data_IF_214519770902
#
_entry.id   IF_214519770902
#
_cell.length_a   1.000
_cell.length_b   1.000
_cell.length_c   1.000
_cell.angle_alpha   90.00
_cell.angle_beta   90.00
_cell.angle_gamma   90.00
#
_symmetry.space_group_name_H-M   'P 1'
#
loop_
_entity.id
_entity.type
_entity.pdbx_description
1 polymer ?
#
# COMPACT_ATOMS: atom_id res chain seq x y z
N UNK A 1 -47.91 -37.90 -25.59
CA UNK A 1 -46.56 -38.27 -24.37
C UNK A 1 -45.85 -37.23 -24.32
N UNK A 2 -45.76 -36.55 -22.96
CA UNK A 2 -45.02 -35.73 -22.88
C UNK A 2 -44.01 -36.19 -21.60
N UNK A 3 -42.47 -35.94 -22.06
CA UNK A 3 -42.14 -36.25 -21.47
C UNK A 3 -41.13 -35.46 -20.48
N UNK A 4 -41.31 -35.71 -19.05
CA UNK A 4 -41.07 -34.92 -17.97
C UNK A 4 -39.33 -35.30 -17.27
N UNK A 5 -39.16 -34.11 -18.48
CA UNK A 5 -37.72 -33.34 -17.91
C UNK A 5 -37.74 -32.77 -16.84
N UNK A 6 -37.59 -34.29 -15.77
CA UNK A 6 -36.59 -34.35 -14.06
C UNK A 6 -35.41 -33.16 -14.00
N UNK A 7 -35.60 -32.06 -13.79
CA UNK A 7 -34.92 -31.27 -13.22
C UNK A 7 -33.70 -32.18 -12.04
N UNK A 8 -32.38 -32.02 -12.10
CA UNK A 8 -31.58 -32.81 -10.71
C UNK A 8 -31.90 -32.63 -9.34
N UNK A 9 -32.08 -32.95 -8.68
CA UNK A 9 -32.44 -32.61 -7.33
C UNK A 9 -31.33 -31.64 -6.70
N UNK A 10 -31.76 -30.76 -6.25
CA UNK A 10 -31.29 -29.46 -5.22
C UNK A 10 -30.37 -29.89 -4.45
N UNK A 11 -30.32 -31.18 -3.96
CA UNK A 11 -29.70 -31.78 -2.33
C UNK A 11 -28.38 -31.57 -2.44
N UNK A 12 -27.23 -31.70 -3.43
CA UNK A 12 -25.97 -32.22 -3.36
C UNK A 12 -25.13 -30.83 -3.61
N UNK A 13 -26.08 -30.10 -4.08
CA UNK A 13 -24.87 -28.70 -4.53
C UNK A 13 -24.44 -27.98 -3.55
N UNK A 14 -25.25 -27.86 -2.04
CA UNK A 14 -24.40 -26.98 -1.13
C UNK A 14 -23.26 -27.43 -0.67
N UNK A 15 -23.00 -28.09 -1.09
CA UNK A 15 -21.91 -29.38 0.12
C UNK A 15 -20.46 -29.06 -0.94
N UNK A 16 -20.73 -29.03 -2.30
CA UNK A 16 -20.06 -28.97 -3.00
C UNK A 16 -19.41 -27.47 -3.40
N UNK A 17 -19.56 -26.39 -2.83
CA UNK A 17 -19.31 -25.22 -2.68
C UNK A 17 -18.30 -24.88 -1.50
N UNK A 18 -18.37 -25.46 -0.26
CA UNK A 18 -17.69 -25.61 0.75
C UNK A 18 -16.32 -26.35 0.53
N UNK A 19 -16.81 -27.43 -0.18
CA UNK A 19 -15.69 -28.78 -0.07
C UNK A 19 -14.33 -28.28 -1.22
N UNK A 20 -15.07 -27.71 -2.70
CA UNK A 20 -13.73 -27.09 -3.48
C UNK A 20 -13.26 -25.82 -2.84
N UNK A 21 -13.99 -24.69 -1.91
CA UNK A 21 -13.47 -23.61 -1.28
C UNK A 21 -12.09 -24.41 -0.14
N UNK A 22 -12.87 -25.30 0.10
CA UNK A 22 -11.26 -26.11 0.96
C UNK A 22 -9.83 -25.82 1.59
N UNK A 23 -9.42 -26.37 0.27
CA UNK A 23 -8.14 -25.98 -0.26
C UNK A 23 -7.63 -24.98 -0.26
N UNK A 24 -8.37 -23.92 -0.56
CA UNK A 24 -8.14 -22.55 -0.81
C UNK A 24 -7.80 -21.70 0.59
N UNK A 25 -9.09 -22.28 1.22
CA UNK A 25 -8.94 -21.82 2.71
C UNK A 25 -8.23 -22.45 3.66
N UNK A 26 -7.89 -23.64 3.54
CA UNK A 26 -6.73 -24.32 4.60
C UNK A 26 -5.20 -23.77 4.04
N UNK A 27 -5.11 -23.20 2.59
CA UNK A 27 -3.52 -23.11 2.17
C UNK A 27 -3.68 -21.53 2.92
N UNK A 28 -5.09 -20.59 2.94
CA UNK A 28 -4.50 -19.22 3.48
C UNK A 28 -4.80 -19.38 4.96
N UNK A 29 -5.25 -20.23 5.70
CA UNK A 29 -4.80 -20.49 7.26
C UNK A 29 -3.21 -20.96 7.64
N UNK A 30 -3.13 -21.39 6.55
CA UNK A 30 -1.59 -22.37 7.14
C UNK A 30 -0.59 -21.12 6.75
N UNK A 31 -0.88 -20.11 5.64
CA UNK A 31 0.05 -19.54 5.03
C UNK A 31 0.26 -18.31 5.84
N UNK A 32 -1.11 -17.67 5.80
CA UNK A 32 -1.46 -15.96 6.70
C UNK A 32 -1.60 -16.38 8.18
N UNK A 33 -2.53 -17.19 9.22
CA UNK A 33 -2.81 -17.56 10.00
C UNK A 33 -1.77 -17.76 11.11
N UNK A 34 -1.00 -19.38 10.74
CA UNK A 34 0.10 -19.94 11.22
C UNK A 34 1.19 -18.62 11.48
N UNK A 35 1.80 -17.70 10.55
CA UNK A 35 3.17 -16.79 10.93
C UNK A 35 2.13 -16.09 11.54
N UNK A 36 0.76 -15.23 11.35
CA UNK A 36 0.55 -14.49 12.21
C UNK A 36 0.47 -14.46 13.56
N UNK A 37 -0.15 -15.84 14.09
CA UNK A 37 0.17 -16.27 15.17
C UNK A 37 1.13 -16.49 15.77
N UNK A 38 2.55 -17.18 14.96
CA UNK A 38 4.14 -16.80 15.47
C UNK A 38 4.28 -15.46 15.72
N UNK A 39 3.72 -14.16 15.04
CA UNK A 39 4.14 -12.72 15.55
C UNK A 39 2.92 -13.01 17.24
N UNK A 40 2.47 -12.86 17.03
CA UNK A 40 1.41 -12.73 18.34
C UNK A 40 2.00 -13.59 19.91
N UNK A 41 2.73 -14.93 19.29
CA UNK A 41 3.62 -15.54 20.48
C UNK A 41 4.96 -15.02 20.91
N UNK A 42 5.47 -14.38 18.88
CA UNK A 42 6.81 -13.63 20.07
C UNK A 42 5.85 -11.92 20.87
N UNK A 43 5.30 -11.13 20.46
CA UNK A 43 4.97 -10.21 20.82
C UNK A 43 4.61 -10.08 22.32
N UNK A 44 3.60 -11.15 22.75
CA UNK A 44 3.30 -11.74 23.92
C UNK A 44 3.93 -12.60 24.62
N UNK A 45 5.15 -12.74 24.26
CA UNK A 45 6.14 -13.79 24.83
C UNK A 45 7.16 -13.25 25.79
N UNK A 46 7.78 -14.05 26.36
CA UNK A 46 8.75 -13.79 28.12
C UNK A 46 9.83 -12.94 26.90
N UNK A 47 10.99 -12.34 27.75
CA UNK A 47 11.86 -11.87 27.23
C UNK A 47 13.10 -12.64 27.87
N UNK A 48 14.17 -13.68 27.55
CA UNK A 48 15.24 -13.97 28.26
C UNK A 48 16.08 -12.56 29.09
N UNK A 49 16.19 -13.23 30.67
CA UNK A 49 16.83 -11.86 31.25
C UNK A 49 18.74 -12.14 31.00
N UNK A 50 19.03 -12.66 30.37
CA UNK A 50 20.01 -13.32 30.05
C UNK A 50 20.78 -12.70 29.17
N UNK A 51 19.96 -13.00 27.63
CA UNK A 51 20.67 -12.23 26.41
C UNK A 51 19.31 -11.36 25.73
N UNK A 52 18.47 -10.73 26.11
CA UNK A 52 17.20 -10.37 25.72
C UNK A 52 16.53 -10.21 24.87
N UNK A 53 16.72 -11.63 24.39
CA UNK A 53 16.47 -12.15 23.20
C UNK A 53 14.80 -12.81 23.66
N UNK A 54 13.69 -12.14 22.75
CA UNK A 54 12.09 -12.61 23.03
C UNK A 54 12.49 -14.24 22.82
N UNK A 55 11.58 -15.07 23.83
CA UNK A 55 11.22 -16.18 24.18
C UNK A 55 10.08 -16.68 23.64
N UNK A 56 9.45 -17.48 22.60
CA UNK A 56 8.37 -17.22 21.65
C UNK A 56 7.18 -18.23 23.19
N UNK A 57 6.41 -17.80 23.10
CA UNK A 57 5.12 -18.51 24.15
C UNK A 57 4.04 -18.75 23.33
N UNK A 58 3.94 -19.76 23.11
CA UNK A 58 2.80 -21.09 22.11
C UNK A 58 1.69 -21.07 22.78
N UNK A 59 1.49 -20.95 23.92
CA UNK A 59 0.55 -21.26 25.05
C UNK A 59 -0.09 -19.76 25.21
N UNK A 60 -1.34 -19.10 24.88
CA UNK A 60 -2.51 -17.75 25.24
C UNK A 60 -2.22 -17.89 26.81
N UNK A 61 -2.67 -18.91 27.18
CA UNK A 61 -2.87 -18.24 28.94
C UNK A 61 -1.51 -18.13 29.59
N UNK A 62 -0.50 -18.68 29.05
CA UNK A 62 0.79 -17.94 29.39
C UNK A 62 1.22 -16.83 28.42
N UNK A 63 1.04 -15.71 28.12
CA UNK A 63 0.85 -14.58 27.32
C UNK A 63 0.92 -13.25 28.19
N UNK A 64 1.99 -12.52 28.36
CA UNK A 64 2.93 -11.63 28.72
C UNK A 64 2.53 -10.05 27.85
N UNK A 65 1.54 -9.20 28.96
CA UNK A 65 1.77 -8.40 27.62
C UNK A 65 2.52 -6.75 27.78
N UNK A 66 3.61 -7.39 28.62
CA UNK A 66 4.83 -6.59 29.45
C UNK A 66 5.11 -5.37 27.85
N UNK A 67 6.34 -5.95 27.26
CA UNK A 67 6.82 -5.63 25.87
C UNK A 67 5.66 -4.85 24.96
N UNK A 68 4.58 -5.12 24.87
CA UNK A 68 3.43 -5.04 24.08
C UNK A 68 2.84 -3.56 24.59
N UNK A 69 2.62 -3.53 26.16
CA UNK A 69 2.60 -2.55 26.86
C UNK A 69 3.25 -1.14 26.83
N UNK A 70 4.78 -1.51 26.87
CA UNK A 70 5.99 -0.40 26.85
C UNK A 70 5.98 -0.30 25.56
N UNK A 71 6.02 -0.90 24.53
CA UNK A 71 6.45 -0.51 22.97
C UNK A 71 4.97 0.50 22.56
N UNK A 72 3.61 -0.13 23.20
CA UNK A 72 2.55 1.18 22.93
C UNK A 72 2.69 2.62 23.89
N UNK A 73 3.33 2.50 24.66
CA UNK A 73 3.58 3.42 25.74
C UNK A 73 4.46 4.31 24.98
N UNK A 74 5.77 3.90 24.01
CA UNK A 74 6.94 4.44 23.38
C UNK A 74 6.05 5.09 22.06
N UNK A 75 4.84 4.33 21.66
CA UNK A 75 4.68 5.16 20.56
C UNK A 75 3.53 6.64 21.10
N UNK A 76 2.91 6.09 22.08
CA UNK A 76 2.30 7.24 22.79
C UNK A 76 3.19 8.33 22.85
N UNK A 77 3.88 7.82 23.67
CA UNK A 77 5.17 9.28 24.33
C UNK A 77 6.17 9.51 23.45
N UNK A 78 5.86 9.64 22.15
CA UNK A 78 6.14 10.82 21.11
C UNK A 78 7.47 9.80 20.69
N UNK A 79 8.28 8.85 21.04
CA UNK A 79 9.81 8.29 20.43
C UNK A 79 9.40 8.12 18.91
N UNK A 80 8.45 6.96 19.56
CA UNK A 80 7.72 5.69 18.20
C UNK A 80 6.51 6.38 17.54
N UNK A 81 5.99 7.64 18.55
CA UNK A 81 4.75 8.38 17.63
C UNK A 81 5.30 9.16 16.58
N UNK A 82 6.41 10.03 16.86
CA UNK A 82 7.00 10.93 15.79
C UNK A 82 7.41 10.10 14.52
N UNK A 83 7.90 8.61 14.65
CA UNK A 83 7.97 8.05 13.38
C UNK A 83 7.09 7.54 12.89
N UNK A 84 5.21 7.20 13.32
CA UNK A 84 4.39 6.87 12.96
C UNK A 84 3.85 7.83 12.07
N UNK A 85 3.80 9.14 12.58
CA UNK A 85 3.74 10.39 12.27
C UNK A 85 3.85 10.57 10.93
N UNK A 86 5.43 10.66 11.00
CA UNK A 86 6.00 10.79 9.82
C UNK A 86 5.73 9.96 8.63
N UNK A 87 5.76 8.57 9.14
CA UNK A 87 5.10 7.36 7.84
C UNK A 87 4.33 8.20 7.10
N UNK A 88 3.04 8.47 8.15
CA UNK A 88 1.92 8.67 7.70
C UNK A 88 1.89 10.27 6.39
N UNK A 89 2.46 10.94 7.20
CA UNK A 89 2.73 11.99 6.15
C UNK A 89 3.41 11.57 4.90
N UNK A 90 4.34 10.98 5.17
CA UNK A 90 5.17 10.25 3.74
C UNK A 90 4.44 9.75 2.46
N UNK A 91 3.40 8.99 3.32
CA UNK A 91 2.45 7.84 2.36
C UNK A 91 1.24 9.11 2.29
N UNK A 92 1.01 10.32 2.53
CA UNK A 92 0.17 11.15 2.23
C UNK A 92 0.87 12.10 1.02
N UNK A 93 1.73 12.53 1.60
CA UNK A 93 2.17 12.63 0.38
C UNK A 93 2.65 12.11 -0.73
N UNK A 94 3.16 11.01 -0.76
CA UNK A 94 3.58 10.01 -2.29
C UNK A 94 2.05 10.08 -3.22
N UNK A 95 0.92 9.47 -1.90
CA UNK A 95 -0.17 9.39 -2.65
C UNK A 95 -0.65 10.69 -3.61
N UNK A 96 -0.51 12.02 -2.78
CA UNK A 96 -0.86 13.01 -3.54
C UNK A 96 0.01 13.39 -5.07
N UNK A 97 1.31 12.73 -4.91
CA UNK A 97 1.78 13.04 -5.93
C UNK A 97 1.48 11.80 -7.25
N UNK A 98 1.32 10.70 -6.50
CA UNK A 98 0.31 9.90 -6.95
C UNK A 98 -0.29 10.02 -7.56
N UNK A 99 -1.65 10.65 -6.78
CA UNK A 99 -2.47 11.23 -7.87
C UNK A 99 -2.32 11.72 -8.63
N UNK A 100 -1.49 12.91 -8.61
CA UNK A 100 -1.48 14.16 -9.42
C UNK A 100 -1.22 13.62 -10.69
N UNK A 101 0.36 12.99 -11.09
CA UNK A 101 1.07 12.03 -11.76
C UNK A 101 -0.09 11.05 -12.39
N UNK A 102 -0.34 9.94 -11.42
CA UNK A 102 -1.49 8.74 -12.07
C UNK A 102 -2.68 9.16 -12.73
N UNK A 103 -3.34 10.00 -11.76
CA UNK A 103 -4.94 10.16 -12.51
C UNK A 103 -5.07 10.86 -14.00
N UNK A 104 -3.82 12.07 -14.80
CA UNK A 104 -3.44 12.23 -15.98
C UNK A 104 -2.92 11.04 -16.80
N UNK A 105 -2.04 10.13 -16.18
CA UNK A 105 -2.00 9.17 -16.75
C UNK A 105 -2.92 8.16 -17.39
N UNK A 106 -3.51 7.13 -16.06
CA UNK A 106 -4.91 6.45 -16.21
C UNK A 106 -6.13 7.11 -17.08
N UNK A 107 -6.20 8.47 -16.86
CA UNK A 107 -7.19 8.98 -17.51
C UNK A 107 -6.95 8.80 -18.91
N UNK A 108 -5.45 9.24 -19.38
CA UNK A 108 -5.06 9.43 -20.96
C UNK A 108 -5.37 7.60 -21.21
N UNK A 109 -4.67 6.84 -20.79
CA UNK A 109 -4.96 5.46 -21.16
C UNK A 109 -6.03 5.09 -21.44
N UNK A 110 -6.96 5.31 -20.76
CA UNK A 110 -8.06 4.85 -20.29
C UNK A 110 -9.43 5.46 -21.80
N UNK A 111 -9.32 6.93 -21.73
CA UNK A 111 -10.08 7.48 -22.68
C UNK A 111 -9.31 7.77 -24.23
N UNK A 112 -8.11 7.95 -24.31
CA UNK A 112 -7.31 8.91 -25.00
C UNK A 112 -6.71 7.81 -26.56
N UNK A 113 -6.15 6.87 -25.18
CA UNK A 113 -4.97 5.89 -25.94
C UNK A 113 -5.92 4.53 -27.00
N UNK A 114 -6.68 4.80 -27.34
CA UNK A 114 -7.41 3.69 -28.14
C UNK A 114 -6.46 2.75 -28.20
N UNK A 115 -6.61 2.23 -29.67
CA UNK A 115 -5.25 1.04 -30.00
C UNK A 115 -4.31 0.86 -28.88
N UNK A 116 -3.37 1.77 -28.49
CA UNK A 116 -1.91 1.48 -27.96
C UNK A 116 -2.16 1.32 -26.34
N UNK A 117 -3.40 1.43 -25.83
CA UNK A 117 -3.78 1.28 -24.05
C UNK A 117 -2.89 -0.21 -23.70
N UNK A 118 -2.90 -0.62 -24.34
CA UNK A 118 -1.93 -2.27 -24.09
C UNK A 118 -0.64 -1.85 -24.28
N UNK A 119 -0.35 -1.15 -24.74
CA UNK A 119 1.11 -1.01 -25.28
C UNK A 119 2.06 0.22 -24.01
N UNK A 120 0.80 1.20 -23.54
CA UNK A 120 1.04 2.20 -22.71
C UNK A 120 1.16 1.19 -21.26
N UNK A 121 0.18 0.24 -21.08
CA UNK A 121 -0.20 -0.49 -20.06
C UNK A 121 1.48 -1.24 -19.50
N UNK A 122 1.92 -1.97 -20.63
CA UNK A 122 2.68 -2.71 -20.89
C UNK A 122 4.30 -1.92 -20.40
N UNK A 123 4.44 -0.56 -21.22
CA UNK A 123 5.62 0.10 -20.74
C UNK A 123 5.58 0.76 -18.83
N UNK A 124 3.80 0.76 -18.68
CA UNK A 124 4.42 1.41 -17.17
C UNK A 124 4.29 0.21 -16.20
N UNK A 125 3.76 -1.27 -16.59
CA UNK A 125 4.56 -2.28 -15.92
C UNK A 125 6.16 -2.47 -16.34
N UNK A 126 6.54 -2.45 -17.02
CA UNK A 126 7.88 -2.72 -17.68
C UNK A 126 8.61 -2.66 -16.79
N UNK A 127 9.13 -1.57 -16.09
CA UNK A 127 10.28 -1.59 -14.65
C UNK A 127 9.91 -2.64 -13.98
N UNK A 128 8.48 -2.73 -13.62
CA UNK A 128 8.53 -3.55 -12.15
C UNK A 128 8.44 -5.22 -12.24
N UNK A 129 9.21 -5.15 -13.66
CA UNK A 129 10.13 -6.79 -13.80
C UNK A 129 11.31 -7.02 -13.75
N UNK A 130 11.63 -5.83 -12.98
CA UNK A 130 12.87 -5.67 -12.24
C UNK A 130 13.19 -5.86 -10.66
N UNK A 131 13.57 -6.09 -9.86
CA UNK A 131 13.14 -6.49 -8.60
C UNK A 131 13.01 -4.85 -7.77
N UNK A 132 12.92 -4.98 -6.94
CA UNK A 132 12.60 -3.41 -6.04
C UNK A 132 13.73 -2.82 -5.90
N UNK A 133 14.58 -4.31 -5.29
CA UNK A 133 16.23 -3.55 -4.64
C UNK A 133 16.58 -2.95 -5.76
N UNK A 134 16.73 -3.49 -6.66
CA UNK A 134 17.53 -3.24 -8.31
C UNK A 134 16.89 -1.91 -8.55
N UNK A 135 16.11 -1.65 -8.66
CA UNK A 135 15.72 -0.18 -8.74
C UNK A 135 15.90 0.54 -7.65
N UNK A 136 15.60 0.63 -6.54
CA UNK A 136 16.18 1.38 -5.45
C UNK A 136 17.78 1.54 -5.32
N UNK A 137 18.53 0.76 -5.88
CA UNK A 137 19.82 0.58 -5.91
C UNK A 137 20.36 1.67 -6.80
N UNK A 138 19.67 1.80 -8.26
CA UNK A 138 19.51 2.48 -8.96
C UNK A 138 19.44 4.03 -9.01
N UNK A 139 18.04 3.75 -8.14
CA UNK A 139 18.07 5.44 -7.82
C UNK A 139 19.14 5.67 -6.71
N UNK A 140 19.86 4.99 -6.16
CA UNK A 140 20.97 5.74 -4.90
C UNK A 140 22.47 5.85 -6.02
N UNK A 141 21.92 5.44 -6.67
CA UNK A 141 23.30 5.97 -8.08
C UNK A 141 23.11 6.95 -8.59
N UNK A 142 21.46 7.38 -9.18
CA UNK A 142 21.27 8.37 -9.89
C UNK A 142 21.67 9.80 -9.06
N UNK A 143 21.34 9.48 -7.97
CA UNK A 143 21.16 10.06 -6.84
C UNK A 143 22.06 10.68 -5.85
N UNK A 144 23.52 10.19 -6.44
CA UNK A 144 24.86 10.28 -5.60
C UNK A 144 24.96 11.64 -6.01
N UNK A 145 26.27 12.17 -4.99
CA UNK A 145 26.88 13.77 -4.96
C UNK A 145 27.29 14.08 -6.87
N UNK A 146 27.84 13.11 -7.08
CA UNK A 146 28.26 12.88 -8.70
C UNK A 146 27.47 11.87 -9.62
N UNK A 147 26.11 12.54 -9.49
CA UNK A 147 25.21 11.05 -9.96
C UNK A 147 24.41 11.97 -11.02
N UNK A 148 23.55 11.29 -12.53
CA UNK A 148 23.68 11.79 -13.42
C UNK A 148 22.13 12.92 -13.24
N UNK A 149 21.25 12.92 -11.79
CA UNK A 149 20.02 13.95 -11.22
C UNK A 149 20.97 14.92 -11.10
N UNK A 150 22.28 14.84 -10.56
CA UNK A 150 22.96 16.34 -9.87
C UNK A 150 23.67 16.55 -11.04
N UNK A 151 23.83 16.41 -12.45
CA UNK A 151 24.63 16.71 -13.50
C UNK A 151 23.44 17.43 -13.93
N UNK A 152 22.17 17.21 -14.58
CA UNK A 152 21.51 17.95 -14.53
C UNK A 152 20.70 18.66 -14.16
N UNK A 153 21.05 18.79 -13.08
CA UNK A 153 20.41 20.05 -12.11
C UNK A 153 21.91 21.23 -12.17
N UNK A 154 22.39 20.96 -12.19
CA UNK A 154 23.80 21.68 -12.35
C UNK A 154 23.77 22.63 -13.85
N UNK A 155 23.10 21.71 -14.96
CA UNK A 155 22.77 21.99 -16.27
C UNK A 155 22.07 23.74 -16.25
N UNK A 156 20.82 23.61 -15.35
CA UNK A 156 20.03 24.48 -14.92
C UNK A 156 20.71 25.30 -13.92
N UNK A 157 21.92 25.76 -13.76
CA UNK A 157 22.80 26.69 -12.78
C UNK A 157 22.23 26.14 -11.46
N UNK A 158 21.45 25.29 -11.02
CA UNK A 158 21.59 24.83 -9.41
C UNK A 158 22.68 24.47 -9.09
N UNK A 159 23.25 24.58 -7.57
CA UNK A 159 23.87 23.60 -6.96
C UNK A 159 23.54 22.45 -6.90
N UNK A 160 24.28 21.70 -6.83
CA UNK A 160 24.38 20.33 -6.34
C UNK A 160 23.72 19.87 -4.83
N UNK A 161 22.84 18.82 -4.81
CA UNK A 161 22.37 18.66 -4.06
C UNK A 161 22.53 17.58 -3.44
N UNK A 162 22.91 17.69 -2.13
CA UNK A 162 23.18 15.68 -1.38
C UNK A 162 21.46 15.46 -1.45
N UNK A 163 21.02 14.40 -1.78
CA UNK A 163 19.85 13.83 -2.22
C UNK A 163 19.25 12.51 -1.12
N UNK A 164 21.05 12.05 -0.69
CA UNK A 164 20.70 10.44 0.32
C UNK A 164 20.95 10.89 1.27
N UNK A 165 21.24 12.46 1.95
CA UNK A 165 21.53 13.23 3.10
C UNK A 165 20.63 13.37 4.06
N UNK A 166 19.39 12.68 4.50
CA UNK A 166 18.17 12.38 5.17
C UNK A 166 17.20 13.35 4.60
N UNK A 167 17.21 13.35 3.41
CA UNK A 167 16.01 14.40 3.04
C UNK A 167 14.59 13.77 2.77
N UNK A 168 14.00 14.03 3.22
CA UNK A 168 11.93 13.59 3.51
C UNK A 168 11.56 13.42 2.12
N UNK A 169 12.07 14.49 1.06
CA UNK A 169 11.82 14.74 -0.88
C UNK A 169 12.29 13.08 -1.23
N UNK A 170 13.57 12.70 -0.96
CA UNK A 170 13.84 11.71 -1.63
C UNK A 170 13.05 10.44 -1.20
N UNK A 171 12.72 10.43 -0.02
CA UNK A 171 12.10 9.18 0.84
C UNK A 171 10.77 9.00 -0.24
N UNK A 172 10.07 10.25 -0.18
CA UNK A 172 8.69 10.53 -1.01
C UNK A 172 8.77 10.17 -2.73
N UNK A 173 9.81 11.03 -3.16
CA UNK A 173 9.76 10.33 -4.44
C UNK A 173 10.32 8.60 -4.82
N UNK A 174 11.05 8.25 -4.03
CA UNK A 174 11.27 6.70 -3.77
C UNK A 174 10.03 6.34 -3.54
N UNK A 175 9.31 6.50 -3.11
CA UNK A 175 7.58 5.81 -2.32
C UNK A 175 6.16 6.40 -3.77
N UNK A 176 6.87 7.29 -4.37
CA UNK A 176 5.81 7.14 -5.66
C UNK A 176 6.33 6.36 -6.86
N UNK A 177 7.99 6.46 -7.39
CA UNK A 177 8.33 5.65 -8.19
C UNK A 177 8.07 4.23 -7.91
N UNK A 178 8.04 3.98 -6.60
CA UNK A 178 7.94 2.34 -6.12
C UNK A 178 6.48 1.78 -6.17
N UNK A 179 5.59 3.01 -6.25
CA UNK A 179 3.66 2.62 -6.44
C UNK A 179 3.18 2.97 -7.11
N UNK A 180 3.28 3.98 -8.15
CA UNK A 180 2.93 4.49 -8.88
C UNK A 180 1.83 3.89 -9.57
N UNK A 181 2.63 2.83 -10.16
CA UNK A 181 1.41 1.53 -10.85
C UNK A 181 -0.07 1.02 -10.16
N UNK A 182 0.49 0.74 -8.91
CA UNK A 182 -0.62 0.27 -7.99
C UNK A 182 -1.70 1.22 -7.86
N UNK A 183 -1.21 2.52 -8.32
CA UNK A 183 -2.15 3.80 -8.47
C UNK A 183 -2.82 3.29 -9.38
N UNK A 184 -2.30 3.59 -10.55
CA UNK A 184 -2.33 3.84 -11.81
C UNK A 184 -3.97 2.32 -12.43
N UNK A 185 -3.22 1.26 -12.10
CA UNK A 185 -3.98 0.40 -12.96
C UNK A 185 -5.38 0.48 -11.89
N UNK A 186 -5.56 0.16 -10.92
CA UNK A 186 -7.13 0.02 -10.37
C UNK A 186 -8.34 1.72 -10.81
N UNK A 187 -7.34 2.68 -10.66
CA UNK A 187 -7.74 3.87 -11.50
C UNK A 187 -8.09 3.61 -12.86
N UNK A 188 -7.50 3.50 -13.40
CA UNK A 188 -7.68 3.10 -14.74
C UNK A 188 -8.58 1.86 -14.91
N UNK A 189 -8.59 1.01 -14.84
CA UNK A 189 -9.80 -0.15 -14.83
C UNK A 189 -10.79 0.70 -14.23
N UNK A 190 -11.47 1.90 -13.09
CA UNK A 190 -12.33 2.66 -12.60
C UNK A 190 -12.75 3.25 -13.95
N UNK A 191 -11.60 3.89 -14.76
CA UNK A 191 -11.98 5.01 -15.56
C UNK A 191 -12.76 4.26 -17.20
N UNK A 192 -12.02 3.35 -17.38
CA UNK A 192 -12.41 2.54 -18.46
C UNK A 192 -13.65 1.85 -18.46
N UNK A 193 -14.42 2.04 -16.95
CA UNK A 193 -15.90 1.43 -17.33
C UNK A 193 -16.73 2.83 -16.88
N UNK A 194 -16.49 3.84 -16.87
CA UNK A 194 -17.09 5.22 -16.94
C UNK A 194 -18.14 5.21 -18.22
N UNK A 195 -19.06 5.21 -18.28
CA UNK A 195 -20.30 5.88 -19.91
C UNK A 195 -19.57 6.80 -19.75
N UNK A 196 -19.15 6.74 -21.45
CA UNK A 196 -18.86 7.81 -22.40
C UNK A 196 -19.91 9.00 -22.43
N UNK A 197 -20.90 8.12 -22.59
CA UNK A 197 -21.86 9.26 -22.97
C UNK A 197 -22.84 10.26 -21.66
N UNK A 198 -22.11 10.05 -20.19
CA UNK A 198 -22.36 11.07 -19.53
C UNK A 198 -21.22 12.05 -19.74
N UNK A 199 -20.48 11.70 -19.94
CA UNK A 199 -18.90 13.00 -20.47
C UNK A 199 -19.49 13.38 -21.60
N UNK A 200 -19.86 12.94 -22.54
CA UNK A 200 -20.33 13.77 -24.12
C UNK A 200 -21.73 14.73 -23.75
N UNK A 201 -23.06 14.20 -22.68
CA UNK A 201 -23.54 14.59 -22.21
C UNK A 201 -23.53 15.80 -21.54
N UNK A 202 -22.45 15.89 -20.82
CA UNK A 202 -22.16 17.45 -20.30
C UNK A 202 -21.55 18.16 -20.92
N UNK A 203 -20.96 17.57 -21.86
CA UNK A 203 -20.15 19.01 -22.98
C UNK A 203 -21.32 19.47 -23.66
N UNK A 204 -22.08 19.00 -24.37
CA UNK A 204 -23.85 19.55 -24.98
C UNK A 204 -24.57 20.24 -23.64
N UNK A 205 -24.02 19.88 -22.38
CA UNK A 205 -24.78 21.27 -21.42
C UNK A 205 -24.02 22.20 -21.47
N UNK A 206 -23.05 22.37 -21.76
CA UNK A 206 -22.02 23.71 -21.76
C UNK A 206 -20.87 23.59 -21.05
N UNK A 207 -21.05 22.43 -20.45
CA UNK A 207 -19.67 21.93 -19.27
C UNK A 207 -18.12 22.92 -20.15
N UNK A 208 -17.27 22.48 -19.77
CA UNK A 208 -15.89 22.82 -20.29
C UNK A 208 -15.19 22.07 -19.64
N UNK A 209 -14.15 21.18 -20.19
CA UNK A 209 -13.46 20.14 -20.01
C UNK A 209 -12.90 19.79 -18.61
N UNK A 210 -12.67 21.21 -17.57
CA UNK A 210 -12.35 21.17 -16.69
C UNK A 210 -13.33 21.11 -15.42
N UNK A 211 -14.48 21.25 -16.10
CA UNK A 211 -15.62 21.81 -15.05
C UNK A 211 -16.33 20.02 -15.47
N UNK A 212 -16.54 19.34 -16.54
CA UNK A 212 -16.96 17.87 -17.19
C UNK A 212 -15.67 17.33 -16.16
N UNK A 213 -14.40 16.94 -15.63
CA UNK A 213 -13.71 16.63 -14.96
C UNK A 213 -14.20 16.53 -13.45
N UNK A 214 -14.01 18.04 -12.88
CA UNK A 214 -14.10 17.96 -11.66
C UNK A 214 -15.51 17.53 -11.18
N UNK A 215 -16.69 17.81 -11.97
CA UNK A 215 -18.14 17.62 -11.45
C UNK A 215 -18.84 16.44 -12.31
N UNK A 216 -18.16 15.66 -12.93
CA UNK A 216 -18.59 14.78 -13.32
C UNK A 216 -17.92 13.08 -13.21
N UNK A 217 -16.28 13.35 -13.94
CA UNK A 217 -15.57 12.12 -14.27
C UNK A 217 -15.22 11.62 -12.45
N UNK A 218 -14.79 12.97 -11.83
CA UNK A 218 -14.03 12.68 -10.49
C UNK A 218 -15.12 12.20 -9.64
N UNK A 219 -16.11 12.46 -9.14
CA UNK A 219 -17.33 11.89 -8.41
C UNK A 219 -17.49 10.67 -8.92
N UNK A 220 -17.37 10.33 -10.26
CA UNK A 220 -17.62 8.94 -10.84
C UNK A 220 -16.46 7.93 -10.61
N UNK A 221 -15.57 8.60 -10.94
CA UNK A 221 -14.00 7.44 -10.59
C UNK A 221 -13.86 7.59 -8.90
N UNK A 222 -14.49 8.00 -8.26
CA UNK A 222 -14.28 7.69 -6.52
C UNK A 222 -13.71 6.92 -5.85
N UNK A 223 -14.95 6.16 -6.39
CA UNK A 223 -14.96 4.26 -5.91
C UNK A 223 -13.23 3.71 -6.35
N UNK A 224 -13.19 3.97 -7.46
CA UNK A 224 -11.88 3.81 -8.14
C UNK A 224 -10.61 3.92 -7.67
N UNK A 225 -10.61 5.65 -7.27
CA UNK A 225 -9.54 6.29 -6.52
C UNK A 225 -9.21 6.53 -5.17
N UNK A 226 -10.52 5.71 -4.38
CA UNK A 226 -10.39 5.43 -3.21
C UNK A 226 -9.76 3.49 -3.03
N UNK A 227 -9.99 3.19 -4.00
CA UNK A 227 -9.88 1.73 -4.45
C UNK A 227 -7.61 1.96 -4.40
N UNK A 228 -7.54 2.74 -5.62
CA UNK A 228 -6.03 3.15 -5.88
C UNK A 228 -4.94 3.63 -4.77
N UNK A 229 -5.96 4.57 -4.00
CA UNK A 229 -5.15 5.07 -2.94
C UNK A 229 -4.51 4.18 -1.96
N UNK A 230 -5.98 3.11 -1.60
CA UNK A 230 -5.53 2.08 -0.16
C UNK A 230 -4.52 1.11 -0.88
N UNK A 231 -4.91 0.77 -1.97
CA UNK A 231 -3.89 -0.74 -2.56
C UNK A 231 -2.29 0.23 -2.86
N UNK A 232 -2.50 1.71 -2.67
CA UNK A 232 -1.08 1.84 -3.00
C UNK A 232 -0.78 2.35 -1.29
N UNK A 233 -1.49 2.84 -0.59
CA UNK A 233 -1.11 3.21 0.76
C UNK A 233 -0.72 1.95 1.81
N UNK A 234 -1.28 0.92 1.73
CA UNK A 234 -1.16 -0.05 2.78
C UNK A 234 0.51 -0.44 2.68
N UNK A 235 0.95 -1.15 1.43
CA UNK A 235 1.87 -1.47 1.35
C UNK A 235 3.21 -0.71 1.52
N UNK A 236 2.92 0.67 1.03
CA UNK A 236 3.94 2.04 1.39
C UNK A 236 3.72 1.70 2.62
N UNK A 237 2.94 2.04 4.00
CA UNK A 237 3.25 2.38 5.36
C UNK A 237 4.30 0.83 5.76
N UNK A 238 4.11 0.08 5.31
CA UNK A 238 5.29 -1.28 5.52
C UNK A 238 6.52 -0.70 5.06
N UNK A 239 6.60 -0.01 3.87
CA UNK A 239 7.83 -0.04 3.13
C UNK A 239 8.90 0.44 3.84
N UNK A 240 10.13 -0.05 4.42
CA UNK A 240 11.56 -0.05 5.14
C UNK A 240 12.65 -0.08 4.00
N UNK A 241 12.69 -0.55 2.66
CA UNK A 241 13.59 -0.18 1.82
C UNK A 241 13.75 0.95 1.02
N UNK A 242 12.52 1.61 1.15
CA UNK A 242 13.12 3.25 0.29
C UNK A 242 13.63 3.79 0.86
N UNK A 243 13.08 4.19 2.61
CA UNK A 243 13.83 5.01 3.74
C UNK A 243 15.55 4.41 3.75
N UNK A 244 15.31 3.07 4.19
CA UNK A 244 16.44 2.73 4.56
C UNK A 244 17.93 3.04 3.53
N UNK A 245 17.55 3.22 2.23
CA UNK A 245 18.40 2.78 0.84
C UNK A 245 18.70 4.29 0.04
N UNK A 246 17.30 5.44 0.04
CA UNK A 246 17.16 6.79 -0.30
C UNK A 246 17.73 7.17 0.68
N UNK A 247 17.89 7.74 2.19
CA UNK A 247 18.01 8.37 2.42
C UNK A 247 19.02 7.54 3.81
N UNK A 248 19.12 6.53 4.78
CA UNK A 248 19.81 6.17 5.89
C UNK A 248 19.70 6.87 6.87
N UNK A 249 19.15 7.73 7.05
CA UNK A 249 19.16 8.25 8.25
C UNK A 249 18.09 8.52 9.25
N UNK A 250 18.12 8.85 10.35
CA UNK A 250 17.45 8.32 11.54
C UNK A 250 16.16 9.08 11.56
N UNK A 251 16.21 10.36 10.94
CA UNK A 251 15.46 11.39 10.92
C UNK A 251 14.03 11.10 9.91
N UNK A 252 14.40 10.48 8.62
CA UNK A 252 13.48 9.77 7.77
C UNK A 252 13.00 8.33 7.90
N UNK A 253 13.19 7.77 9.02
CA UNK A 253 13.17 6.73 9.21
C UNK A 253 11.76 6.51 9.05
N UNK A 254 11.20 5.38 8.82
CA UNK A 254 9.95 5.06 8.23
C UNK A 254 9.11 4.01 9.58
N UNK A 255 8.39 3.93 9.90
CA UNK A 255 7.74 2.51 10.64
C UNK A 255 8.13 1.49 10.59
N UNK A 256 8.35 0.87 8.94
CA UNK A 256 8.77 -0.39 8.89
C UNK A 256 10.55 -0.54 8.93
N UNK A 257 11.24 1.15 9.08
CA UNK A 257 12.58 0.94 9.32
C UNK A 257 12.56 0.62 10.70
N UNK A 258 11.95 0.74 11.40
CA UNK A 258 12.01 0.37 12.61
C UNK A 258 11.28 -0.87 13.12
N UNK A 259 10.53 -1.46 12.82
CA UNK A 259 9.95 -3.07 12.86
C UNK A 259 11.36 -4.05 12.47
N UNK A 260 11.88 -3.40 11.00
CA UNK A 260 13.24 -4.43 10.69
C UNK A 260 14.09 -4.44 11.56
N UNK A 261 14.54 -2.80 11.79
CA UNK A 261 15.72 -2.47 13.28
C UNK A 261 15.55 -3.88 13.95
N UNK A 262 14.23 -3.85 14.79
CA UNK A 262 14.44 -4.53 16.27
C UNK A 262 13.80 -5.76 15.96
N UNK A 263 13.32 -6.55 14.64
CA UNK A 263 13.16 -7.78 14.46
C UNK A 263 14.25 -8.34 13.86
N UNK A 264 15.44 -7.89 13.12
CA UNK A 264 16.28 -8.20 12.49
C UNK A 264 18.10 -8.22 12.98
N UNK A 265 17.89 -6.61 13.44
CA UNK A 265 19.57 -5.89 13.57
C UNK A 265 19.98 -5.79 15.24
N UNK A 266 17.84 -5.55 15.99
CA UNK A 266 18.51 -5.40 17.22
C UNK A 266 18.01 -6.85 18.07
N UNK A 267 18.36 -6.67 19.40
CA UNK A 267 18.22 -7.90 20.45
C UNK A 267 16.97 -7.77 21.00
N UNK A 268 15.68 -6.62 20.92
CA UNK A 268 14.15 -6.71 20.62
C UNK A 268 13.19 -7.23 20.28
N UNK A 269 13.33 -8.25 19.69
CA UNK A 269 12.38 -8.95 18.57
C UNK A 269 11.44 -8.87 19.52
N UNK A 270 10.82 -8.52 20.93
CA UNK A 270 9.66 -8.60 21.66
C UNK A 270 8.75 -6.94 20.82
N UNK A 271 9.96 -6.03 21.14
CA UNK A 271 9.30 -5.00 20.62
C UNK A 271 8.80 -4.75 18.94
N UNK A 272 9.58 -5.29 18.25
CA UNK A 272 9.38 -5.56 16.76
C UNK A 272 7.79 -6.49 16.44
N UNK A 273 7.78 -7.03 17.23
CA UNK A 273 6.68 -7.86 17.10
C UNK A 273 5.41 -7.19 17.72
N UNK A 274 5.34 -6.40 18.55
CA UNK A 274 4.42 -5.48 18.99
C UNK A 274 4.36 -4.22 17.83
N UNK A 275 5.19 -3.77 17.36
CA UNK A 275 5.68 -2.91 16.17
C UNK A 275 4.32 -3.12 15.23
N UNK A 276 4.80 -4.34 14.92
CA UNK A 276 3.95 -5.15 13.88
C UNK A 276 2.10 -5.47 14.55
N UNK A 277 2.23 -5.87 15.51
CA UNK A 277 0.62 -5.99 15.85
C UNK A 277 0.06 -3.81 15.68
N UNK A 278 0.64 -3.23 16.58
CA UNK A 278 0.45 -2.02 16.12
C UNK A 278 0.22 -1.55 15.05
N UNK A 279 0.77 -1.53 14.28
CA UNK A 279 0.45 -0.66 12.87
C UNK A 279 -0.55 -1.99 11.99
N UNK A 280 -0.39 -3.31 12.21
CA UNK A 280 -1.58 -3.86 11.74
C UNK A 280 -2.95 -4.01 12.67
N UNK A 281 -3.01 -3.51 13.48
CA UNK A 281 -4.42 -2.86 14.20
C UNK A 281 -4.90 -1.46 13.51
N UNK A 282 -3.55 -0.41 13.51
CA UNK A 282 -4.21 0.80 12.66
C UNK A 282 -4.59 0.23 11.26
N UNK A 283 -3.62 -0.16 10.67
CA UNK A 283 -4.12 -0.90 9.20
C UNK A 283 -5.70 -1.28 8.83
N UNK A 284 -6.00 -2.32 9.64
CA UNK A 284 -7.57 -2.97 9.92
C UNK A 284 -8.29 -1.70 10.34
N UNK A 285 -8.39 -1.10 11.53
CA UNK A 285 -8.96 0.19 11.35
C UNK A 285 -9.19 1.37 10.13
N UNK A 286 -8.15 1.78 9.67
CA UNK A 286 -8.63 2.11 8.38
C UNK A 286 -8.71 1.88 7.12
N UNK A 287 -8.34 0.13 7.28
CA UNK A 287 -9.78 -0.12 5.75
C UNK A 287 -10.93 -0.88 6.86
N UNK A 288 -11.34 -0.82 7.95
CA UNK A 288 -12.41 -1.01 8.03
C UNK A 288 -13.53 0.33 7.78
N UNK A 289 -12.67 1.52 8.33
CA UNK A 289 -13.90 2.80 7.76
C UNK A 289 -13.74 3.13 6.22
N UNK A 290 -12.87 2.46 5.26
CA UNK A 290 -12.62 2.50 3.98
C UNK A 290 -13.39 1.36 3.21
N UNK A 291 -14.17 0.29 3.82
CA UNK A 291 -15.20 -0.52 3.45
C UNK A 291 -16.46 0.63 3.74
N UNK A 292 -16.59 0.78 4.96
CA UNK A 292 -18.13 1.56 5.13
C UNK A 292 -18.05 2.75 4.35
N UNK A 293 -17.05 3.51 3.99
CA UNK A 293 -17.00 4.45 2.85
C UNK A 293 -17.08 4.36 1.37
N UNK A 294 -16.92 2.70 0.98
CA UNK A 294 -17.34 2.10 -0.10
C UNK A 294 -19.00 1.67 0.18
N UNK A 295 -19.14 1.04 1.13
CA UNK A 295 -20.67 0.86 1.21
C UNK A 295 -21.83 1.77 1.35
N UNK A 296 -21.37 2.96 1.81
CA UNK A 296 -21.95 4.13 1.59
C UNK A 296 -22.39 4.40 0.86
N UNK A 297 -21.53 4.67 -0.38
CA UNK A 297 -21.30 4.93 -1.82
C UNK A 297 -21.88 4.35 -2.83
N UNK A 298 -21.65 3.18 -2.39
CA UNK A 298 -22.68 2.05 -3.24
C UNK A 298 -24.31 2.01 -3.29
N UNK A 299 -24.89 2.36 -1.93
CA UNK A 299 -26.33 2.58 -1.35
C UNK A 299 -26.71 3.60 -2.14
N UNK A 300 -25.92 4.92 -2.62
CA UNK A 300 -25.90 6.24 -2.97
C UNK A 300 -26.44 6.34 -4.62
N UNK A 301 -25.98 4.71 -5.34
CA UNK A 301 -26.04 4.39 -6.78
C UNK A 301 -27.25 3.11 -7.02
N UNK A 302 -28.03 3.23 -6.02
CA UNK A 302 -29.12 2.08 -6.05
C UNK A 302 -30.53 3.02 -5.95
#
# INVERSE_FOLDING_TARGET
>A
MAEAVRLPRAGRTWLLWPALATPGVAWLVVLFAVPFYGVLAVAFGGVDPIFGNAVPVWNPLQWEFTSFTETLERVVSADLGRVLVRTFVYVVAALAVCFLIGFPVAYYVARLSGRHRGLLLALLLAPFWISYLMRMLAWVNLLQPDGYVNDVVSLFGFERVAWLDGRAVTVVLGLVYGYVPFFVLPLYAALDRLDQRVIEASHDLGMGRFATFVRVTLPMSRQGLLAAAVLTALPMTGDYYTADLLSGAPRTSMIGNQIEFYLFRGSQKAAGASLVLILSALLVVFMYFYLRSVDRASRQVT
#
